data_IF_044007662177
#
_entry.id   IF_044007662177
#
_cell.length_a   1.000
_cell.length_b   1.000
_cell.length_c   1.000
_cell.angle_alpha   90.00
_cell.angle_beta   90.00
_cell.angle_gamma   90.00
#
_symmetry.space_group_name_H-M   'P 1'
#
loop_
_entity.id
_entity.type
_entity.pdbx_description
1 polymer ?
#
# COMPACT_ATOMS: atom_id res chain seq x y z
N UNK A 1 10.27 -2.69 12.18
CA UNK A 1 10.01 -3.11 10.85
C UNK A 1 10.41 -4.40 10.27
N UNK A 2 9.88 -5.09 9.46
CA UNK A 2 10.11 -6.40 9.00
C UNK A 2 11.58 -6.65 8.15
N UNK A 3 11.20 -5.87 6.83
CA UNK A 3 12.04 -5.38 5.71
C UNK A 3 13.45 -5.16 6.57
N UNK A 4 13.35 -3.64 7.86
CA UNK A 4 14.96 -3.79 7.87
C UNK A 4 15.83 -4.28 9.22
N UNK A 5 14.60 -5.91 10.13
CA UNK A 5 15.31 -6.45 10.52
C UNK A 5 15.95 -7.39 9.31
N UNK A 6 15.36 -7.50 8.25
CA UNK A 6 15.79 -8.64 7.38
C UNK A 6 17.45 -8.22 6.47
N UNK A 7 17.36 -7.04 6.96
CA UNK A 7 18.79 -6.29 6.70
C UNK A 7 18.92 -5.72 5.31
N UNK A 8 17.41 -5.48 4.46
CA UNK A 8 16.78 -5.10 3.06
C UNK A 8 17.16 -3.44 2.90
N UNK A 9 16.70 -3.16 4.62
CA UNK A 9 16.77 -1.41 4.69
C UNK A 9 16.20 -0.67 3.23
N UNK A 10 14.79 -0.90 3.40
CA UNK A 10 14.34 -0.53 2.53
C UNK A 10 13.92 1.03 1.82
N UNK A 11 14.08 1.69 1.23
CA UNK A 11 13.25 2.85 1.13
C UNK A 11 11.58 2.76 1.17
N UNK A 12 10.95 4.05 1.90
CA UNK A 12 9.57 4.29 2.15
C UNK A 12 8.88 5.76 1.75
N UNK A 13 7.44 5.60 1.56
CA UNK A 13 6.81 6.39 1.67
C UNK A 13 5.78 6.26 1.93
N UNK A 14 5.19 6.23 3.48
CA UNK A 14 4.03 6.40 3.53
C UNK A 14 3.03 7.71 4.20
N UNK A 15 1.72 7.54 4.15
CA UNK A 15 0.92 8.95 4.76
C UNK A 15 0.92 9.06 6.14
N UNK A 16 1.96 8.94 6.76
CA UNK A 16 1.72 9.19 8.50
C UNK A 16 3.92 8.77 8.88
N UNK A 17 3.70 9.29 10.19
CA UNK A 17 4.99 8.99 10.61
C UNK A 17 5.06 8.32 11.13
N UNK A 18 6.33 7.15 10.96
CA UNK A 18 6.37 5.64 12.05
C UNK A 18 7.03 5.95 13.45
N UNK A 19 6.44 5.23 14.40
CA UNK A 19 6.89 5.26 15.60
C UNK A 19 8.12 5.29 15.59
N UNK A 20 8.62 4.20 14.91
CA UNK A 20 10.22 3.67 15.72
C UNK A 20 11.21 4.66 14.48
N UNK A 21 11.03 5.46 13.48
CA UNK A 21 11.65 6.47 12.71
C UNK A 21 11.56 7.68 12.85
N UNK A 22 10.34 8.21 13.41
CA UNK A 22 10.00 9.15 13.54
C UNK A 22 9.53 10.53 12.10
N UNK A 23 9.67 9.58 11.18
CA UNK A 23 9.21 10.45 9.51
C UNK A 23 8.06 9.11 8.49
N UNK A 24 7.85 9.83 7.67
CA UNK A 24 6.62 9.19 7.08
C UNK A 24 7.45 8.90 5.60
N UNK A 25 8.63 9.40 5.05
CA UNK A 25 9.46 8.88 4.23
C UNK A 25 10.78 9.19 4.62
N UNK A 26 11.34 7.91 3.74
CA UNK A 26 12.78 7.89 3.90
C UNK A 26 13.68 7.25 2.88
N UNK A 27 14.80 7.95 2.17
CA UNK A 27 15.29 7.78 1.14
C UNK A 27 16.49 6.65 1.57
N UNK A 28 17.28 5.99 0.99
CA UNK A 28 18.62 4.63 1.24
C UNK A 28 18.91 4.45 -0.24
N UNK A 29 20.04 5.19 -0.09
CA UNK A 29 20.86 5.53 -1.20
C UNK A 29 21.28 4.23 -1.99
N UNK A 30 21.41 3.09 -1.29
CA UNK A 30 21.98 2.08 -1.34
C UNK A 30 21.10 0.31 -1.64
N UNK A 31 19.44 1.24 -1.36
CA UNK A 31 18.35 0.06 -1.29
C UNK A 31 17.63 -0.01 -3.18
N UNK A 32 17.21 -1.12 -3.55
CA UNK A 32 16.68 -1.62 -4.73
C UNK A 32 15.40 -1.91 -4.00
N UNK A 33 14.86 -1.96 -2.60
CA UNK A 33 13.37 -1.43 -2.38
C UNK A 33 13.17 -0.29 -2.48
N UNK A 34 11.85 0.01 -2.60
CA UNK A 34 10.73 0.93 -2.65
C UNK A 34 9.15 0.28 -2.01
N UNK A 35 9.09 0.81 -0.76
CA UNK A 35 7.73 0.51 -0.22
C UNK A 35 7.05 1.80 -0.17
N UNK A 36 6.05 1.94 -1.07
CA UNK A 36 4.92 2.90 -0.67
C UNK A 36 3.30 2.78 -0.29
N UNK A 37 2.52 3.69 0.32
CA UNK A 37 1.15 3.13 0.48
C UNK A 37 0.54 3.63 -0.87
N UNK A 38 -0.26 3.07 -1.13
CA UNK A 38 -1.01 3.30 -2.35
C UNK A 38 -2.91 3.23 -1.06
N UNK A 39 -2.85 4.76 -1.68
CA UNK A 39 -3.85 5.29 -1.18
C UNK A 39 -5.05 5.51 -2.43
N UNK A 40 -6.38 4.77 -2.03
CA UNK A 40 -7.38 4.66 -3.40
C UNK A 40 -7.88 6.36 -3.18
N UNK A 41 -7.78 6.81 -2.50
CA UNK A 41 -9.05 7.90 -2.21
C UNK A 41 -8.40 9.17 -3.36
N UNK A 42 -8.00 9.01 -4.08
CA UNK A 42 -7.72 9.68 -5.32
C UNK A 42 -7.08 9.67 -6.65
N UNK A 43 -7.51 7.93 -6.91
CA UNK A 43 -6.90 7.52 -7.85
C UNK A 43 -5.35 7.49 -8.18
N UNK A 44 -4.63 8.22 -7.58
CA UNK A 44 -3.31 7.86 -7.37
C UNK A 44 -2.45 6.70 -7.77
N UNK A 45 -2.84 5.55 -6.88
CA UNK A 45 -2.36 4.44 -6.94
C UNK A 45 -2.23 3.54 -8.27
N UNK A 46 -3.17 4.23 -9.06
CA UNK A 46 -3.16 3.56 -10.43
C UNK A 46 -2.08 3.81 -11.09
N UNK A 47 -1.43 4.66 -10.89
CA UNK A 47 -0.35 4.87 -11.37
C UNK A 47 1.31 4.23 -10.92
N UNK A 48 1.09 3.56 -9.98
CA UNK A 48 2.07 3.05 -8.97
C UNK A 48 2.64 1.92 -9.87
N UNK A 49 3.88 2.10 -10.34
CA UNK A 49 4.83 0.82 -11.38
C UNK A 49 5.21 -0.02 -10.57
N UNK A 50 3.97 -0.65 -9.66
CA UNK A 50 4.66 -2.29 -8.57
C UNK A 50 5.27 -3.30 -9.22
N UNK A 51 5.79 -3.75 -9.07
CA UNK A 51 6.43 -5.22 -9.04
C UNK A 51 5.43 -5.97 -7.87
N UNK A 52 4.88 -6.19 -6.50
CA UNK A 52 4.00 -6.70 -5.68
C UNK A 52 3.15 -5.46 -4.98
N UNK A 53 1.87 -6.05 -5.08
CA UNK A 53 1.13 -5.45 -4.43
C UNK A 53 0.29 -6.00 -3.25
N UNK A 54 0.25 -5.69 -2.13
CA UNK A 54 -0.62 -6.28 -1.12
C UNK A 54 -1.98 -4.92 -0.65
N UNK A 55 -3.21 -5.81 -1.31
CA UNK A 55 -4.39 -5.16 -0.59
C UNK A 55 -4.68 -5.60 0.54
N UNK A 56 -5.16 -4.72 1.96
CA UNK A 56 -5.17 -5.38 2.78
C UNK A 56 -7.01 -5.39 3.05
N UNK A 57 -7.86 -4.45 2.37
CA UNK A 57 -8.84 -4.45 2.55
C UNK A 57 -9.04 -3.49 1.35
N UNK A 58 -10.50 -3.48 0.91
CA UNK A 58 -11.47 -2.94 -0.09
C UNK A 58 -12.23 -2.36 0.78
N UNK A 59 -12.66 -1.08 0.67
CA UNK A 59 -14.06 -0.37 1.86
C UNK A 59 -14.44 0.83 0.96
N UNK A 60 -16.00 0.76 1.12
CA UNK A 60 -16.90 1.79 0.57
C UNK A 60 -16.24 3.48 1.26
N UNK A 61 -15.00 3.59 1.04
CA UNK A 61 -14.85 5.25 2.13
C UNK A 61 -14.75 5.88 1.10
N UNK A 62 -14.06 6.03 -0.15
CA UNK A 62 -13.73 6.79 -1.09
C UNK A 62 -14.56 7.10 -2.33
N UNK A 63 -15.78 6.81 -2.13
CA UNK A 63 -16.82 7.18 -3.32
C UNK A 63 -17.59 8.35 -3.69
N UNK A 64 -17.12 9.84 -2.78
CA UNK A 64 -17.31 10.67 -3.42
C UNK A 64 -16.10 10.67 -4.90
N UNK A 65 -15.31 10.10 -4.87
CA UNK A 65 -13.85 9.93 -6.18
C UNK A 65 -14.86 9.05 -6.99
N UNK A 66 -15.03 7.42 -6.66
CA UNK A 66 -15.15 6.78 -7.44
C UNK A 66 -16.82 6.75 -8.09
N UNK A 67 -17.66 7.11 -7.02
CA UNK A 67 -19.15 7.66 -7.45
C UNK A 67 -19.83 6.59 -7.26
N UNK A 68 -19.51 5.13 -7.29
CA UNK A 68 -19.93 3.90 -6.66
C UNK A 68 -18.76 2.70 -5.95
N UNK A 69 -19.31 2.00 -5.92
CA UNK A 69 -18.48 0.78 -5.22
C UNK A 69 -18.62 -0.44 -6.14
N UNK A 70 -18.71 -0.29 -7.79
CA UNK A 70 -18.52 -1.01 -8.61
C UNK A 70 -16.66 -0.52 -9.41
N UNK A 71 -17.02 0.53 -9.43
CA UNK A 71 -16.28 1.60 -9.65
C UNK A 71 -14.48 1.83 -8.78
N UNK A 72 -14.98 1.59 -7.43
CA UNK A 72 -13.69 1.58 -6.48
C UNK A 72 -13.32 0.09 -6.87
N UNK A 73 -14.25 -1.07 -6.62
CA UNK A 73 -13.56 -2.44 -7.07
C UNK A 73 -12.74 -2.87 -8.67
N UNK A 74 -13.18 -1.65 -9.54
CA UNK A 74 -12.58 -1.92 -10.94
C UNK A 74 -11.29 -0.80 -10.80
N UNK A 75 -11.57 -0.46 -10.05
CA UNK A 75 -10.01 0.68 -10.28
C UNK A 75 -9.00 -0.36 -9.32
N UNK A 76 -9.65 -1.09 -8.06
CA UNK A 76 -8.31 -1.94 -7.85
C UNK A 76 -8.26 -2.91 -8.59
N UNK A 77 -8.96 -3.69 -9.61
CA UNK A 77 -8.85 -4.71 -10.42
C UNK A 77 -7.87 -3.87 -11.54
N UNK A 78 -7.70 -2.98 -11.91
CA UNK A 78 -7.04 -2.18 -12.87
C UNK A 78 -5.54 -2.51 -12.52
N UNK A 79 -5.27 -1.72 -10.74
CA UNK A 79 -3.92 -1.43 -10.60
C UNK A 79 -3.26 -3.02 -10.69
N UNK A 80 -4.01 -4.46 -11.01
CA UNK A 80 -3.39 -5.40 -10.86
C UNK A 80 -2.79 -6.01 -11.81
N UNK A 81 -3.10 -5.25 -13.25
CA UNK A 81 -2.61 -5.70 -14.51
C UNK A 81 -1.32 -6.05 -14.95
N UNK A 82 -0.28 -5.50 -14.86
CA UNK A 82 1.08 -5.30 -14.70
C UNK A 82 1.94 -6.36 -13.03
N UNK A 83 1.30 -6.35 -12.05
CA UNK A 83 2.11 -6.88 -11.29
C UNK A 83 2.47 -8.31 -11.74
N UNK A 84 3.95 -8.57 -10.89
CA UNK A 84 4.97 -10.23 -11.00
C UNK A 84 3.92 -10.20 -9.72
N UNK A 85 3.59 -10.35 -8.31
CA UNK A 85 2.73 -10.65 -7.56
C UNK A 85 1.51 -9.61 -7.34
N UNK A 86 0.29 -10.20 -6.85
CA UNK A 86 -0.62 -9.36 -6.18
C UNK A 86 -1.08 -10.23 -4.43
N UNK A 87 -0.84 -9.72 -3.27
CA UNK A 87 -1.67 -10.61 -1.96
C UNK A 87 -2.51 -10.02 -1.88
N UNK A 88 -3.43 -10.78 -1.23
CA UNK A 88 -4.86 -10.57 -0.42
C UNK A 88 -4.77 -10.89 0.63
N UNK A 89 -4.87 -9.57 1.42
CA UNK A 89 -4.40 -9.82 3.32
C UNK A 89 -4.84 -9.96 4.02
N UNK A 90 -6.01 -10.65 4.67
CA UNK A 90 -7.16 -10.03 5.76
C UNK A 90 -6.44 -10.60 6.95
N UNK A 91 -6.85 -9.12 7.48
CA UNK A 91 -6.00 -9.31 9.10
C UNK A 91 -7.13 -9.30 10.33
N UNK A 92 -7.33 -10.40 10.35
CA UNK A 92 -8.20 -10.82 11.95
C UNK A 92 -7.62 -10.15 13.09
N UNK A 93 -7.99 -8.92 13.11
CA UNK A 93 -7.63 -8.56 14.74
C UNK A 93 -8.80 -9.07 15.66
N UNK A 94 -7.93 -10.20 16.45
CA UNK A 94 -8.30 -10.63 17.30
C UNK A 94 -8.76 -9.90 18.59
N UNK A 95 -9.31 -8.95 19.05
CA UNK A 95 -9.02 -8.08 20.55
C UNK A 95 -9.46 -9.33 21.44
N UNK A 96 -8.46 -9.29 22.44
CA UNK A 96 -8.66 -10.06 23.31
C UNK A 96 -9.12 -8.77 24.05
N UNK A 97 -10.58 -8.78 24.84
CA UNK A 97 -10.90 -8.05 25.40
C UNK A 97 -11.25 -8.86 26.96
#
# INVERSE_FOLDING_TARGET
MLLSAAATEPSFLIGGDLNEIGCGALWNKTSDLLVVEGDESDGSFLELDSDISIITSVESDHLAYYKDDLKLKEAFRNSQQELKVCIYMEIHLKLNT
#
